data_IF_399578119461
#
_entry.id   IF_399578119461
#
_cell.length_a   1.000
_cell.length_b   1.000
_cell.length_c   1.000
_cell.angle_alpha   90.00
_cell.angle_beta   90.00
_cell.angle_gamma   90.00
#
_symmetry.space_group_name_H-M   'P 1'
#
loop_
_entity.id
_entity.type
_entity.pdbx_description
1 polymer ?
#
# COMPACT_ATOMS: atom_id res chain seq x y z
N UNK A 1 5.82 9.56 -7.21
CA UNK A 1 5.07 9.31 -8.78
C UNK A 1 6.66 9.14 -9.52
N UNK A 2 6.15 8.06 -10.70
CA UNK A 2 7.08 7.60 -11.56
C UNK A 2 7.44 8.65 -12.21
N UNK A 3 8.24 9.74 -12.08
CA UNK A 3 8.24 10.95 -12.96
C UNK A 3 9.39 11.96 -12.52
N UNK A 4 10.61 11.23 -11.76
CA UNK A 4 11.55 12.00 -11.44
C UNK A 4 12.39 12.22 -12.06
N UNK A 5 12.80 12.10 -13.08
CA UNK A 5 13.35 12.45 -14.68
C UNK A 5 12.81 13.43 -15.27
N UNK A 6 11.54 13.58 -15.05
CA UNK A 6 10.96 14.49 -15.83
C UNK A 6 10.32 16.14 -15.45
N UNK A 7 10.84 15.91 -14.23
CA UNK A 7 10.50 17.33 -13.25
C UNK A 7 10.91 18.65 -13.76
N UNK A 8 10.27 19.59 -14.01
CA UNK A 8 10.64 20.68 -14.11
C UNK A 8 11.28 21.73 -13.20
N UNK A 9 10.74 21.44 -12.09
CA UNK A 9 10.50 22.29 -10.43
C UNK A 9 10.87 20.92 -9.22
N UNK A 10 11.26 21.67 -8.09
CA UNK A 10 11.53 20.57 -7.26
C UNK A 10 10.96 19.80 -6.74
N UNK A 11 11.59 18.79 -6.42
CA UNK A 11 10.65 17.33 -5.76
C UNK A 11 9.57 17.91 -4.81
N UNK A 12 10.28 18.63 -3.79
CA UNK A 12 9.01 19.28 -2.57
C UNK A 12 7.97 20.36 -3.37
N UNK A 13 8.49 21.04 -4.58
CA UNK A 13 7.57 21.95 -4.94
C UNK A 13 6.47 21.14 -5.49
N UNK A 14 7.02 20.01 -6.50
CA UNK A 14 6.02 19.09 -7.12
C UNK A 14 4.63 18.38 -6.20
N UNK A 15 5.52 18.56 -4.99
CA UNK A 15 4.62 17.37 -4.21
C UNK A 15 3.51 18.76 -3.26
N UNK A 16 4.25 19.28 -3.17
CA UNK A 16 3.27 21.14 -2.43
C UNK A 16 1.78 21.10 -3.86
N UNK A 17 2.22 21.06 -4.53
CA UNK A 17 1.73 21.04 -5.98
C UNK A 17 0.41 20.03 -5.80
N UNK A 18 0.77 18.67 -6.09
CA UNK A 18 -0.25 17.49 -5.87
C UNK A 18 -1.33 17.94 -4.72
N UNK A 19 -0.63 18.56 -3.50
CA UNK A 19 -1.31 18.81 -2.17
C UNK A 19 -2.25 19.38 -2.26
N UNK A 20 -2.43 20.66 -3.28
CA UNK A 20 -2.91 21.94 -2.78
C UNK A 20 -3.91 21.70 -3.87
N UNK A 21 -3.52 20.77 -5.63
CA UNK A 21 -4.19 20.08 -6.28
C UNK A 21 -5.99 19.27 -5.71
N UNK A 22 -4.98 18.43 -4.63
CA UNK A 22 -6.08 17.52 -4.41
C UNK A 22 -7.01 17.91 -2.98
N UNK A 23 -6.31 19.19 -2.73
CA UNK A 23 -7.55 19.97 -1.08
C UNK A 23 -8.73 20.58 -2.22
N UNK A 24 -8.59 20.76 -3.70
CA UNK A 24 -9.27 21.36 -4.46
C UNK A 24 -10.22 20.76 -5.03
N UNK A 25 -10.15 19.31 -5.19
CA UNK A 25 -11.10 18.32 -5.34
C UNK A 25 -12.75 18.29 -4.62
N UNK A 26 -13.90 18.10 -5.19
CA UNK A 26 -14.61 17.75 -4.86
C UNK A 26 -15.07 16.30 -4.71
N UNK A 27 -14.52 15.84 -5.82
CA UNK A 27 -14.12 14.42 -6.13
C UNK A 27 -12.87 13.58 -6.00
N UNK A 28 -12.35 13.16 -5.34
CA UNK A 28 -11.19 12.99 -5.21
C UNK A 28 -10.89 11.18 -5.66
N UNK A 29 -10.52 11.26 -6.80
CA UNK A 29 -9.99 9.84 -6.91
C UNK A 29 -9.41 8.75 -6.20
N UNK A 30 -9.95 6.95 -5.94
CA UNK A 30 -9.20 6.98 -4.88
C UNK A 30 -7.78 6.04 -5.03
N UNK A 31 -6.68 6.35 -3.97
CA UNK A 31 -5.35 6.29 -4.96
C UNK A 31 -4.94 4.84 -4.29
N UNK A 32 -4.38 3.93 -5.02
CA UNK A 32 -4.19 2.42 -4.90
C UNK A 32 -2.33 2.56 -4.87
N UNK A 33 -1.81 1.25 -4.04
CA UNK A 33 -0.38 1.11 -4.20
C UNK A 33 -0.55 -0.64 -4.43
N UNK A 34 0.06 -0.81 -5.25
CA UNK A 34 0.46 -2.77 -5.44
C UNK A 34 1.93 -2.69 -5.67
N UNK A 35 1.95 -4.06 -5.66
CA UNK A 35 3.28 -4.69 -5.21
C UNK A 35 3.27 -6.02 -5.94
N UNK A 36 3.42 -6.43 -7.22
CA UNK A 36 3.24 -7.97 -8.05
C UNK A 36 4.40 -8.87 -7.94
N UNK A 37 5.86 -7.78 -7.22
CA UNK A 37 6.58 -8.91 -7.31
C UNK A 37 7.00 -9.17 -6.00
N UNK A 38 6.50 -9.03 -5.21
CA UNK A 38 6.59 -9.31 -3.77
C UNK A 38 7.06 -11.30 -3.71
N UNK A 39 8.10 -11.85 -3.06
CA UNK A 39 8.49 -13.02 -3.33
C UNK A 39 8.45 -13.13 -1.59
N UNK A 40 8.84 -15.29 -1.57
CA UNK A 40 8.63 -15.68 -0.55
C UNK A 40 10.23 -15.98 0.18
N UNK A 41 10.79 -16.47 1.00
CA UNK A 41 11.24 -16.77 1.76
C UNK A 41 12.57 -17.56 0.20
N UNK A 42 12.01 -18.46 -0.38
CA UNK A 42 12.80 -19.52 -1.45
C UNK A 42 12.98 -18.38 -2.39
N UNK A 43 12.45 -16.97 -2.65
CA UNK A 43 12.81 -15.98 -3.48
C UNK A 43 11.83 -16.00 -4.83
N UNK A 44 11.18 -16.98 -4.57
CA UNK A 44 9.69 -16.84 -5.49
C UNK A 44 8.77 -16.37 -5.66
N UNK A 45 8.10 -15.84 -6.67
CA UNK A 45 7.28 -14.79 -6.78
C UNK A 45 5.76 -15.04 -6.36
N UNK A 46 5.18 -14.38 -5.40
CA UNK A 46 4.11 -14.32 -4.71
C UNK A 46 2.53 -14.51 -5.70
N UNK A 47 2.79 -13.92 -6.70
CA UNK A 47 1.74 -13.70 -7.42
C UNK A 47 2.44 -14.20 -9.05
N UNK A 48 1.27 -14.33 -9.90
CA UNK A 48 1.36 -14.67 -10.99
C UNK A 48 1.15 -13.57 -11.94
N UNK A 49 1.47 -13.74 -12.83
CA UNK A 49 1.73 -12.64 -14.45
C UNK A 49 0.20 -11.93 -14.93
N UNK A 50 -1.09 -13.52 -14.27
CA UNK A 50 -2.28 -12.78 -14.60
C UNK A 50 -2.92 -12.25 -13.69
N UNK A 51 -2.76 -12.18 -12.48
CA UNK A 51 -3.45 -12.29 -10.74
C UNK A 51 -3.21 -10.56 -11.17
N UNK A 52 -2.59 -9.57 -11.64
CA UNK A 52 -3.30 -8.34 -11.90
C UNK A 52 -4.23 -8.02 -12.08
N UNK A 53 -5.39 -9.09 -13.52
CA UNK A 53 -6.84 -8.77 -13.82
C UNK A 53 -7.61 -8.61 -12.13
N UNK A 54 -7.14 -9.49 -11.33
CA UNK A 54 -7.92 -9.54 -10.37
C UNK A 54 -7.91 -8.63 -9.33
N UNK A 55 -6.87 -8.05 -9.06
CA UNK A 55 -6.45 -6.80 -8.43
C UNK A 55 -7.13 -5.79 -8.98
N UNK A 56 -7.13 -5.66 -10.55
CA UNK A 56 -7.76 -4.37 -11.04
C UNK A 56 -9.50 -4.46 -10.88
N UNK A 57 -9.61 -5.50 -10.97
CA UNK A 57 -11.40 -5.67 -10.48
C UNK A 57 -11.67 -5.67 -9.41
N UNK A 58 -11.15 -6.05 -8.46
CA UNK A 58 -11.25 -5.67 -6.85
C UNK A 58 -10.98 -4.36 -6.46
N UNK A 59 -10.02 -3.28 -7.48
CA UNK A 59 -10.03 -1.67 -7.34
C UNK A 59 -11.51 -1.40 -7.81
N UNK A 60 -11.56 -2.11 -9.25
CA UNK A 60 -13.13 -1.35 -9.35
C UNK A 60 -14.00 -1.53 -8.43
N UNK A 61 -14.47 -2.62 -8.61
CA UNK A 61 -15.40 -2.86 -7.41
C UNK A 61 -14.90 -1.70 -6.07
N UNK A 62 -14.11 -1.46 -5.29
CA UNK A 62 -13.89 -0.61 -3.75
C UNK A 62 -13.86 0.67 -4.17
N UNK A 63 -13.94 1.23 -5.55
CA UNK A 63 -14.14 2.46 -5.98
C UNK A 63 -15.89 2.44 -6.24
N UNK A 64 -16.40 1.83 -6.65
CA UNK A 64 -18.10 1.97 -6.19
C UNK A 64 -18.35 1.37 -5.29
N UNK A 65 -17.29 1.03 -4.35
CA UNK A 65 -18.39 0.49 -3.11
C UNK A 65 -19.08 -0.87 -2.85
N UNK A 66 -18.80 -1.52 -3.65
CA UNK A 66 -19.14 -2.96 -3.65
C UNK A 66 -18.51 -3.78 -2.40
N UNK A 67 -17.40 -3.48 -2.34
CA UNK A 67 -16.45 -4.69 -1.53
C UNK A 67 -15.90 -3.51 -0.13
N UNK A 68 -16.10 -4.09 0.66
CA UNK A 68 -15.07 -3.81 2.30
C UNK A 68 -13.57 -3.90 2.08
N UNK A 69 -13.53 -3.78 3.36
CA UNK A 69 -11.66 -3.87 3.14
C UNK A 69 -10.93 -3.72 4.82
N UNK A 70 -10.23 -4.07 5.01
CA UNK A 70 -9.26 -4.30 6.39
C UNK A 70 -8.41 -3.09 6.34
N UNK A 71 -8.90 -2.56 7.46
CA UNK A 71 -7.77 -1.58 8.29
C UNK A 71 -6.65 -1.91 8.08
N UNK A 72 -5.15 -1.71 7.99
CA UNK A 72 -4.23 -1.95 8.68
C UNK A 72 -3.49 -0.32 8.74
N UNK A 73 -2.22 -0.92 9.59
CA UNK A 73 -1.43 0.36 9.89
C UNK A 73 -0.80 1.34 8.68
N UNK A 74 -0.93 0.22 7.64
CA UNK A 74 -0.28 0.84 6.19
C UNK A 74 -1.52 1.15 4.92
N UNK A 75 -2.57 1.33 5.35
CA UNK A 75 -3.85 1.81 4.79
C UNK A 75 -4.94 0.66 4.67
N UNK A 76 -5.48 0.19 3.39
CA UNK A 76 -6.47 -0.20 3.39
C UNK A 76 -6.07 -1.51 2.50
N UNK A 77 -6.26 -3.20 2.83
CA UNK A 77 -6.36 -3.91 1.92
C UNK A 77 -7.38 -4.90 1.65
N UNK A 78 -7.76 -5.61 0.65
CA UNK A 78 -9.04 -6.68 0.54
C UNK A 78 -8.88 -7.49 1.24
N UNK A 79 -10.18 -7.63 1.85
CA UNK A 79 -10.80 -8.98 2.61
C UNK A 79 -10.68 -10.35 1.66
N UNK A 80 -10.33 -11.31 2.34
CA UNK A 80 -9.93 -12.79 1.64
C UNK A 80 -10.66 -13.42 0.74
N UNK A 81 -12.10 -13.47 1.58
CA UNK A 81 -13.05 -13.32 0.66
C UNK A 81 -14.07 -13.22 -0.62
N UNK A 82 -13.15 -11.83 -0.81
CA UNK A 82 -13.50 -11.39 -1.92
C UNK A 82 -12.90 -11.47 -2.93
N UNK A 83 -11.35 -11.48 -2.40
CA UNK A 83 -10.21 -12.09 -3.36
C UNK A 83 -10.84 -13.56 -4.02
N UNK A 84 -10.96 -14.41 -2.98
CA UNK A 84 -11.16 -15.96 -3.21
C UNK A 84 -12.32 -16.06 -4.38
N UNK A 85 -13.24 -15.07 -4.41
CA UNK A 85 -14.50 -15.24 -5.55
C UNK A 85 -13.87 -14.85 -6.59
N UNK A 86 -12.85 -13.50 -6.35
CA UNK A 86 -12.56 -12.94 -7.85
C UNK A 86 -11.43 -13.94 -8.00
N UNK A 87 -10.73 -14.44 -7.92
CA UNK A 87 -9.84 -15.46 -8.52
C UNK A 87 -10.41 -16.40 -9.33
N UNK A 88 -11.67 -17.33 -8.59
CA UNK A 88 -12.01 -18.22 -9.04
C UNK A 88 -13.19 -17.41 -10.25
N UNK A 89 -13.23 -16.52 -10.23
CA UNK A 89 -14.13 -16.24 -11.36
C UNK A 89 -13.79 -15.41 -12.30
N UNK A 90 -12.13 -14.93 -12.27
CA UNK A 90 -11.54 -14.07 -13.50
C UNK A 90 -10.91 -14.78 -13.83
N UNK A 91 -9.66 -16.39 -13.09
CA UNK A 91 -9.01 -16.95 -13.56
C UNK A 91 -8.90 -18.50 -13.55
N UNK A 92 -10.17 -18.63 -13.04
CA UNK A 92 -10.67 -20.21 -12.40
C UNK A 92 -9.51 -20.93 -11.53
N UNK A 93 -8.68 -19.98 -11.31
CA UNK A 93 -7.81 -20.36 -10.40
C UNK A 93 -8.51 -20.27 -8.81
N UNK A 94 -7.71 -21.74 -7.74
CA UNK A 94 -8.14 -21.55 -6.76
C UNK A 94 -6.73 -20.50 -5.71
N UNK A 95 -7.60 -19.80 -5.29
CA UNK A 95 -6.91 -18.82 -3.90
C UNK A 95 -6.98 -19.09 -2.60
N UNK A 96 -5.52 -19.65 -2.22
CA UNK A 96 -5.85 -20.40 -0.63
C UNK A 96 -5.64 -19.25 -0.15
N UNK A 97 -5.64 -19.31 1.50
CA UNK A 97 -5.62 -18.57 2.92
C UNK A 97 -3.91 -18.17 2.96
N UNK A 98 -3.16 -19.13 2.58
CA UNK A 98 -1.69 -19.16 2.97
C UNK A 98 -1.10 -18.08 1.54
N UNK A 99 -1.53 -18.37 0.24
CA UNK A 99 -1.43 -17.36 -0.79
C UNK A 99 -1.85 -15.81 -0.17
N UNK A 100 -3.04 -15.82 0.73
CA UNK A 100 -3.46 -14.28 1.26
C UNK A 100 -2.88 -13.39 2.37
N UNK A 101 -2.53 -15.07 3.21
CA UNK A 101 -1.98 -14.58 4.27
C UNK A 101 -0.20 -13.74 3.82
N UNK A 102 0.79 -14.42 3.15
CA UNK A 102 1.82 -14.35 2.29
C UNK A 102 2.10 -12.72 1.72
N UNK A 103 0.76 -12.61 0.82
CA UNK A 103 0.77 -11.73 0.12
C UNK A 103 0.33 -10.36 1.15
N UNK A 104 -0.46 -10.60 1.84
CA UNK A 104 -0.98 -9.16 2.68
C UNK A 104 -0.10 -9.45 4.13
N UNK A 105 0.51 -10.05 4.53
CA UNK A 105 0.65 -10.10 6.00
C UNK A 105 1.85 -8.43 5.82
N UNK A 106 1.71 -7.97 6.94
CA UNK A 106 2.15 -6.68 7.69
C UNK A 106 3.71 -6.88 7.69
N UNK A 107 4.54 -6.30 7.18
CA UNK A 107 6.15 -6.76 7.64
C UNK A 107 6.74 -5.24 8.26
N UNK A 108 6.13 -5.44 9.43
CA UNK A 108 6.54 -4.23 10.35
C UNK A 108 8.02 -3.76 10.16
N UNK A 109 9.08 -4.67 10.51
CA UNK A 109 10.36 -3.94 10.88
C UNK A 109 10.97 -3.26 9.14
N UNK A 110 10.45 -4.19 8.42
CA UNK A 110 11.07 -3.55 6.52
C UNK A 110 9.92 -2.20 6.62
N UNK A 111 8.87 -1.92 6.65
CA UNK A 111 7.67 -0.88 7.05
C UNK A 111 8.36 0.00 7.51
N UNK A 112 9.11 0.16 8.63
CA UNK A 112 9.84 1.19 9.18
C UNK A 112 11.44 1.61 9.20
N UNK A 113 11.64 0.31 8.67
CA UNK A 113 13.21 0.73 8.10
C UNK A 113 12.67 1.64 6.69
N UNK A 114 11.84 0.97 6.05
CA UNK A 114 11.09 1.79 4.51
C UNK A 114 11.05 3.66 4.84
N UNK A 115 9.93 3.66 6.26
CA UNK A 115 9.96 5.05 6.39
C UNK A 115 11.19 5.81 7.06
N UNK A 116 12.15 5.76 7.59
CA UNK A 116 13.43 6.08 8.25
C UNK A 116 14.17 6.44 6.87
N UNK A 117 14.18 5.32 5.78
CA UNK A 117 14.86 5.72 4.51
C UNK A 117 14.46 6.71 3.90
N UNK A 118 13.02 6.99 4.00
CA UNK A 118 12.52 7.93 3.40
C UNK A 118 12.54 9.27 3.53
N UNK A 119 12.56 8.88 4.95
CA UNK A 119 12.45 10.70 5.86
C UNK A 119 13.73 10.83 5.33
N UNK A 120 14.86 10.13 5.83
CA UNK A 120 16.11 10.87 5.27
C UNK A 120 16.50 11.32 3.94
N UNK A 121 15.65 10.84 3.15
CA UNK A 121 15.70 11.20 1.57
C UNK A 121 14.99 12.48 1.00
N UNK A 122 14.33 12.71 2.11
CA UNK A 122 13.39 14.02 2.20
C UNK A 122 13.75 14.94 2.87
N UNK A 123 14.64 14.53 3.83
CA UNK A 123 14.83 15.81 4.62
C UNK A 123 16.79 16.12 3.92
N UNK A 124 17.16 15.14 3.56
CA UNK A 124 18.25 15.28 2.88
C UNK A 124 18.82 15.94 1.63
N UNK A 125 18.11 14.88 0.56
CA UNK A 125 18.37 15.36 -0.96
C UNK A 125 16.95 15.94 -1.18
N UNK A 126 15.97 16.21 -0.99
CA UNK A 126 15.11 17.20 -1.70
C UNK A 126 14.91 18.08 -0.49
N UNK A 127 14.86 19.33 -1.74
CA UNK A 127 14.63 20.94 -1.43
C UNK A 127 13.02 20.89 -1.39
N UNK A 128 12.66 21.94 -0.53
CA UNK A 128 11.30 22.32 0.25
C UNK A 128 10.53 21.15 0.15
N UNK A 129 10.77 20.32 0.62
CA UNK A 129 10.07 19.41 1.48
C UNK A 129 8.84 19.52 2.35
N UNK A 130 7.62 19.40 1.92
CA UNK A 130 6.44 19.82 2.50
C UNK A 130 5.91 19.30 3.75
N UNK A 131 6.29 19.64 5.28
CA UNK A 131 5.85 19.17 5.79
C UNK A 131 4.72 17.93 6.54
N UNK A 132 3.70 18.43 5.42
CA UNK A 132 2.75 17.02 6.00
C UNK A 132 3.21 15.95 5.66
N UNK A 133 4.38 15.91 4.77
CA UNK A 133 4.80 14.73 4.25
C UNK A 133 5.74 13.60 5.44
N UNK A 134 5.87 14.46 6.23
CA UNK A 134 7.08 13.97 7.46
C UNK A 134 5.85 13.36 8.47
N UNK A 135 4.61 14.39 8.34
CA UNK A 135 3.58 14.17 9.49
C UNK A 135 3.10 12.79 8.94
N UNK A 136 2.82 12.28 7.92
CA UNK A 136 2.37 11.16 7.71
C UNK A 136 3.04 10.11 7.57
N UNK A 137 4.30 10.50 7.56
CA UNK A 137 5.30 8.91 7.73
C UNK A 137 5.19 8.83 9.27
N UNK A 138 5.40 10.50 10.06
CA UNK A 138 5.37 9.62 11.61
C UNK A 138 3.77 9.03 12.07
N UNK A 139 2.83 9.21 11.31
CA UNK A 139 0.95 9.05 11.84
C UNK A 139 1.29 7.34 11.37
N UNK A 140 1.91 7.09 10.22
CA UNK A 140 2.08 5.40 9.94
C UNK A 140 2.95 4.70 10.66
N UNK A 141 3.94 5.46 11.00
CA UNK A 141 5.20 4.91 11.99
C UNK A 141 4.45 4.45 13.65
N UNK A 142 3.37 5.48 13.89
CA UNK A 142 2.97 5.18 15.15
C UNK A 142 2.02 4.00 15.09
N UNK A 143 1.10 3.46 13.92
CA UNK A 143 0.09 2.42 13.57
C UNK A 143 1.39 1.31 13.54
N UNK A 144 1.88 1.92 13.30
CA UNK A 144 2.86 0.47 13.16
C UNK A 144 3.96 -0.20 13.89
N UNK A 145 4.06 0.77 15.00
CA UNK A 145 4.54 0.28 16.22
C UNK A 145 3.59 0.16 17.25
N UNK A 146 2.85 0.71 17.23
CA UNK A 146 1.40 0.31 18.08
C UNK A 146 0.60 -1.40 17.82
N UNK A 147 0.73 -1.49 16.60
CA UNK A 147 0.18 -2.58 15.91
C UNK A 147 1.60 -3.48 16.30
N UNK A 148 2.81 -3.53 16.20
CA UNK A 148 3.94 -4.25 16.38
C UNK A 148 4.06 -4.71 18.01
N UNK A 149 3.17 -4.14 19.00
CA UNK A 149 3.62 -4.03 20.40
C UNK A 149 2.33 -5.17 20.49
N UNK A 150 1.20 -4.99 19.82
CA UNK A 150 0.09 -6.47 19.89
C UNK A 150 0.54 -7.19 19.48
N UNK A 151 0.72 -7.32 17.93
CA UNK A 151 0.81 -8.82 17.49
C UNK A 151 2.46 -8.96 16.92
N UNK A 152 3.16 -8.30 17.27
CA UNK A 152 4.77 -8.39 16.77
C UNK A 152 4.78 -8.19 15.37
N UNK A 153 6.23 -8.44 14.41
CA UNK A 153 6.99 -8.26 14.07
C UNK A 153 6.26 -8.29 12.45
N UNK A 154 5.57 -9.71 12.33
CA UNK A 154 5.03 -10.03 11.08
C UNK A 154 3.47 -10.34 11.38
N UNK A 155 2.68 -9.43 10.94
CA UNK A 155 1.39 -9.13 10.94
C UNK A 155 0.09 -10.17 10.21
N UNK A 156 -0.47 -11.29 10.10
CA UNK A 156 -1.06 -12.09 8.80
C UNK A 156 -2.22 -10.90 8.62
N UNK A 157 -2.68 -10.77 7.86
CA UNK A 157 -4.31 -10.18 7.51
C UNK A 157 -5.65 -10.18 9.05
N UNK A 158 -5.50 -11.43 8.50
CA UNK A 158 -6.68 -12.41 9.70
C UNK A 158 -6.38 -11.94 11.19
N UNK A 159 -5.54 -10.94 11.59
CA UNK A 159 -5.29 -10.39 12.92
C UNK A 159 -5.42 -9.24 13.11
N UNK A 160 -5.79 -8.25 11.60
CA UNK A 160 -6.38 -7.01 11.57
C UNK A 160 -7.82 -6.94 11.62
N UNK A 161 -8.21 -7.86 11.72
CA UNK A 161 -10.13 -7.80 11.72
C UNK A 161 -11.00 -7.55 12.76
#
# INVERSE_FOLDING_TARGET
MSNLDFLSISIGDYIKNQIEFGEKLDNSPRIFSVNYFLKDENGEYLNGMLDKKVWLKWMELRTQGDVEAIRTPTGLIPIYEDLKKLFKKTLGKEYTKEDYSEQFKIRVPEHLSKIERIRKIYEEDVENSPELLFEELEKQKKRLEEAREIHGDYIPPDELR
#
